data_IF_940848613796
#
_entry.id   IF_940848613796
#
_cell.length_a   1.000
_cell.length_b   1.000
_cell.length_c   1.000
_cell.angle_alpha   90.00
_cell.angle_beta   90.00
_cell.angle_gamma   90.00
#
_symmetry.space_group_name_H-M   'P 1'
#
loop_
_entity.id
_entity.type
_entity.pdbx_description
1 polymer ?
#
# COMPACT_ATOMS: atom_id res chain seq x y z
N UNK A 1 54.94 18.31 -51.17
CA UNK A 1 55.50 17.53 -50.08
C UNK A 1 56.01 18.12 -49.38
N UNK A 2 55.87 18.38 -47.65
CA UNK A 2 56.07 19.17 -46.62
C UNK A 2 57.10 17.59 -46.04
N UNK A 3 57.83 18.26 -45.95
CA UNK A 3 59.21 17.45 -45.04
C UNK A 3 59.10 17.07 -43.96
N UNK A 4 58.20 15.68 -43.37
CA UNK A 4 57.96 15.66 -41.94
C UNK A 4 59.50 15.51 -40.77
N UNK A 5 59.90 16.40 -40.31
CA UNK A 5 60.78 16.57 -39.37
C UNK A 5 60.70 15.10 -38.67
N UNK A 6 61.72 14.30 -38.59
CA UNK A 6 61.69 12.77 -37.88
C UNK A 6 60.87 13.26 -36.60
N UNK A 7 60.15 13.48 -36.32
CA UNK A 7 59.81 13.80 -34.46
C UNK A 7 60.96 12.83 -33.63
N UNK A 8 61.49 11.54 -33.94
CA UNK A 8 62.52 10.78 -32.95
C UNK A 8 63.23 10.67 -33.09
N UNK A 9 63.57 11.68 -34.11
CA UNK A 9 65.46 12.35 -34.19
C UNK A 9 65.65 13.53 -33.17
N UNK A 10 64.41 14.05 -32.62
CA UNK A 10 64.64 15.09 -31.44
C UNK A 10 65.24 14.39 -30.06
N UNK A 11 66.11 14.57 -29.59
CA UNK A 11 66.53 14.03 -28.22
C UNK A 11 65.34 14.17 -27.11
N UNK A 12 65.14 15.43 -27.55
CA UNK A 12 64.44 15.76 -26.13
C UNK A 12 62.85 15.21 -26.36
N UNK A 13 62.24 15.21 -27.49
CA UNK A 13 60.98 14.20 -27.37
C UNK A 13 61.16 12.75 -26.96
N UNK A 14 62.70 11.89 -27.73
CA UNK A 14 62.88 10.87 -26.86
C UNK A 14 62.94 10.57 -25.46
N UNK A 15 63.85 12.03 -24.89
CA UNK A 15 63.58 12.00 -23.48
C UNK A 15 62.21 11.67 -22.73
N UNK A 16 61.03 13.05 -23.78
CA UNK A 16 59.83 12.37 -23.03
C UNK A 16 59.27 11.42 -22.86
N UNK A 17 59.11 10.48 -24.10
CA UNK A 17 59.01 9.64 -24.14
C UNK A 17 59.45 8.38 -22.95
N UNK A 18 60.88 8.71 -22.67
CA UNK A 18 61.57 7.98 -21.71
C UNK A 18 60.59 8.41 -20.08
N UNK A 19 60.27 9.58 -19.83
CA UNK A 19 59.33 9.63 -18.64
C UNK A 19 58.35 9.34 -18.84
N UNK A 20 57.65 9.33 -20.19
CA UNK A 20 56.09 8.86 -19.91
C UNK A 20 56.33 7.43 -19.43
N UNK A 21 57.47 6.42 -20.21
CA UNK A 21 57.59 5.03 -19.74
C UNK A 21 58.06 4.20 -18.01
N UNK A 22 58.66 5.82 -17.66
CA UNK A 22 58.97 5.90 -16.21
C UNK A 22 57.77 5.97 -15.36
N UNK A 23 57.24 7.03 -16.08
CA UNK A 23 56.12 6.92 -14.87
C UNK A 23 55.31 5.95 -14.77
N UNK A 24 54.80 5.13 -15.92
CA UNK A 24 53.79 4.08 -16.02
C UNK A 24 54.75 2.83 -15.59
N UNK A 25 56.32 2.37 -15.21
CA UNK A 25 56.79 1.96 -14.28
C UNK A 25 56.71 1.84 -13.46
N UNK A 26 56.83 3.35 -12.52
CA UNK A 26 56.67 3.95 -11.19
C UNK A 26 55.21 3.47 -10.43
N UNK A 27 54.02 3.43 -11.39
CA UNK A 27 53.21 3.17 -11.55
C UNK A 27 52.79 1.82 -11.36
N UNK A 28 53.37 0.79 -11.82
CA UNK A 28 53.20 -0.53 -12.00
C UNK A 28 53.45 -0.67 -10.52
N UNK A 29 54.93 -0.37 -10.07
CA UNK A 29 55.59 -0.58 -8.87
C UNK A 29 54.98 -0.28 -7.58
N UNK A 30 54.19 0.72 -7.78
CA UNK A 30 53.52 1.51 -6.36
C UNK A 30 51.98 0.29 -6.66
N UNK A 31 51.05 0.13 -7.32
CA UNK A 31 50.26 -0.34 -7.54
C UNK A 31 49.64 -1.28 -6.16
N UNK A 32 50.43 -2.28 -6.78
CA UNK A 32 50.16 -3.34 -5.33
C UNK A 32 49.79 -2.67 -3.87
N UNK A 33 51.22 -2.09 -3.41
CA UNK A 33 51.12 -1.19 -2.66
C UNK A 33 50.17 -0.40 -1.71
N UNK A 34 49.98 0.09 -2.82
CA UNK A 34 48.83 1.14 -2.71
C UNK A 34 47.67 0.04 -2.33
N UNK A 35 47.31 -0.78 -3.32
CA UNK A 35 46.01 -1.59 -2.99
C UNK A 35 45.74 -1.90 -1.60
N UNK A 36 46.90 -2.85 -0.83
CA UNK A 36 47.32 -3.12 0.45
C UNK A 36 46.80 -2.14 1.09
N UNK A 37 47.39 -1.01 1.16
CA UNK A 37 47.28 -0.18 2.45
C UNK A 37 46.18 0.54 2.25
N UNK A 38 45.45 0.48 1.15
CA UNK A 38 44.00 0.96 0.78
C UNK A 38 43.27 -0.05 1.89
N UNK A 39 43.18 -1.60 1.52
CA UNK A 39 42.85 -2.50 2.69
C UNK A 39 42.75 -2.11 4.33
N UNK A 40 44.34 -1.25 4.47
CA UNK A 40 44.57 -1.45 5.52
C UNK A 40 43.86 0.12 6.20
N UNK A 41 43.79 1.14 5.34
CA UNK A 41 43.20 2.48 5.77
C UNK A 41 41.55 1.86 5.65
N UNK A 42 40.76 1.03 5.00
CA UNK A 42 39.51 0.60 5.04
C UNK A 42 39.06 -0.16 6.24
N UNK A 43 40.08 -1.26 6.90
CA UNK A 43 40.27 -1.86 8.05
C UNK A 43 40.14 -0.60 9.61
N UNK A 44 41.02 0.64 9.22
CA UNK A 44 41.19 1.98 10.32
C UNK A 44 39.88 2.72 10.19
N UNK A 45 39.65 2.79 8.96
CA UNK A 45 38.18 3.85 9.41
C UNK A 45 36.82 3.02 9.29
N UNK A 46 37.13 2.03 8.71
CA UNK A 46 35.95 0.99 9.03
C UNK A 46 35.26 0.46 10.79
N UNK A 47 36.46 0.47 11.78
CA UNK A 47 36.62 -0.27 13.10
C UNK A 47 34.68 0.11 13.82
N UNK A 48 33.96 -0.82 13.63
CA UNK A 48 32.77 -0.60 14.58
C UNK A 48 31.46 -1.61 14.02
N UNK A 49 31.10 -2.47 15.52
CA UNK A 49 29.83 -3.58 15.51
C UNK A 49 29.12 -3.12 16.70
N UNK A 50 29.84 -3.20 17.50
CA UNK A 50 29.16 -4.59 19.02
C UNK A 50 29.54 -5.57 19.29
N UNK A 51 28.91 -6.71 19.55
CA UNK A 51 28.72 -8.03 19.71
C UNK A 51 28.41 -8.46 17.99
N UNK A 52 28.59 -7.23 17.51
CA UNK A 52 28.67 -7.62 15.41
C UNK A 52 30.17 -6.75 15.34
N UNK A 53 30.76 -6.88 16.16
CA UNK A 53 32.01 -6.37 16.52
C UNK A 53 32.50 -5.35 16.36
N UNK A 54 32.64 -4.30 17.93
CA UNK A 54 33.08 -3.13 18.22
C UNK A 54 33.37 -3.51 19.92
N UNK A 55 34.35 -3.79 20.23
CA UNK A 55 34.57 -2.72 21.39
C UNK A 55 35.78 -2.27 20.80
N UNK A 56 36.29 -1.03 21.37
CA UNK A 56 35.85 0.19 21.75
C UNK A 56 35.67 1.61 20.66
N UNK A 57 36.02 2.55 20.86
CA UNK A 57 35.81 3.98 20.00
C UNK A 57 37.40 4.25 20.98
N UNK A 58 38.79 3.27 20.35
CA UNK A 58 39.94 3.44 20.99
C UNK A 58 40.54 5.03 21.59
N UNK A 59 41.10 5.20 22.56
CA UNK A 59 41.68 6.56 22.55
C UNK A 59 42.81 6.94 21.78
N UNK A 60 42.87 8.27 21.83
CA UNK A 60 44.57 8.94 21.55
C UNK A 60 46.02 8.11 21.61
N UNK A 61 46.49 7.40 20.62
CA UNK A 61 47.94 7.25 20.94
C UNK A 61 48.88 8.28 21.81
N UNK A 62 48.72 9.31 21.25
CA UNK A 62 49.37 10.20 22.03
C UNK A 62 48.61 10.94 23.44
N UNK A 63 48.07 10.77 24.22
CA UNK A 63 48.40 11.20 25.61
C UNK A 63 48.91 12.36 25.88
N UNK A 64 49.70 12.72 25.65
CA UNK A 64 50.71 13.65 25.81
C UNK A 64 50.81 15.53 24.75
N UNK A 65 49.44 14.93 23.93
CA UNK A 65 48.84 16.14 23.01
C UNK A 65 48.06 17.09 23.65
N UNK A 66 47.21 15.92 24.38
CA UNK A 66 45.95 16.76 25.05
C UNK A 66 46.36 17.39 26.32
N UNK A 67 47.13 17.30 27.03
CA UNK A 67 47.50 18.09 28.27
C UNK A 67 47.73 19.65 27.88
N UNK A 68 48.37 19.80 27.08
CA UNK A 68 48.76 21.00 26.70
C UNK A 68 47.82 22.41 26.60
N UNK A 69 46.35 22.01 26.42
CA UNK A 69 45.23 23.86 26.28
C UNK A 69 44.21 22.91 27.20
N UNK A 70 44.52 23.38 27.85
CA UNK A 70 43.40 23.81 28.82
C UNK A 70 41.80 24.75 27.78
N UNK A 71 40.86 24.53 27.36
CA UNK A 71 39.87 25.30 27.02
C UNK A 71 39.02 24.38 26.31
N UNK A 72 37.30 24.57 26.82
CA UNK A 72 36.62 23.71 26.88
C UNK A 72 35.82 23.85 25.77
N UNK A 73 36.25 24.11 24.48
CA UNK A 73 35.70 23.80 23.40
C UNK A 73 36.57 23.14 22.36
N UNK A 74 35.46 22.18 22.47
CA UNK A 74 36.03 20.86 21.70
C UNK A 74 34.58 20.39 21.13
N UNK A 75 34.44 20.96 19.51
CA UNK A 75 33.76 21.30 18.48
C UNK A 75 32.94 19.82 18.24
N UNK A 76 33.90 18.67 18.85
CA UNK A 76 33.22 17.36 18.57
C UNK A 76 31.90 16.98 18.90
N UNK A 77 31.34 17.67 20.15
CA UNK A 77 29.92 16.92 20.64
C UNK A 77 28.81 17.98 19.92
N UNK A 78 28.83 19.20 19.04
CA UNK A 78 28.47 20.07 18.64
C UNK A 78 27.42 20.11 17.18
N UNK A 79 27.72 18.98 16.28
CA UNK A 79 27.45 18.41 14.99
C UNK A 79 26.62 17.16 14.82
N UNK A 80 25.32 17.16 15.67
CA UNK A 80 24.56 16.25 15.38
C UNK A 80 23.52 16.37 14.24
N UNK A 81 23.88 16.11 13.09
CA UNK A 81 22.81 16.18 11.96
C UNK A 81 22.82 15.27 11.17
N UNK A 82 22.02 14.25 11.17
CA UNK A 82 21.54 12.99 10.70
C UNK A 82 21.54 12.72 8.99
N UNK A 83 22.59 12.28 8.51
CA UNK A 83 22.98 11.52 7.39
C UNK A 83 22.25 10.00 7.77
N UNK A 84 21.20 9.57 7.14
CA UNK A 84 20.70 8.32 7.25
C UNK A 84 21.25 6.86 7.56
N UNK A 85 22.72 6.93 8.27
CA UNK A 85 23.34 5.51 8.42
C UNK A 85 24.69 5.97 9.89
N UNK A 86 24.23 6.15 10.73
CA UNK A 86 25.51 6.16 11.77
C UNK A 86 27.25 5.67 11.33
N UNK A 87 27.09 4.70 10.69
CA UNK A 87 27.75 3.99 10.36
C UNK A 87 28.62 4.71 9.13
N UNK A 88 28.15 4.75 7.92
CA UNK A 88 28.37 5.59 7.04
C UNK A 88 29.07 7.59 6.97
N UNK A 89 28.24 8.07 8.06
CA UNK A 89 28.63 9.09 9.15
C UNK A 89 30.02 8.84 9.75
N UNK A 90 30.52 7.98 10.32
CA UNK A 90 31.64 7.78 11.17
C UNK A 90 32.81 7.75 10.09
N UNK A 91 32.57 6.47 9.18
CA UNK A 91 33.39 6.08 8.22
C UNK A 91 33.92 7.63 6.90
N UNK A 92 32.89 8.52 6.92
CA UNK A 92 33.19 9.64 6.37
C UNK A 92 33.86 10.39 7.34
N UNK A 93 33.69 10.69 8.52
CA UNK A 93 34.34 11.71 9.54
C UNK A 93 36.36 11.30 9.54
N UNK A 94 36.06 9.28 9.94
CA UNK A 94 37.30 8.80 9.44
C UNK A 94 38.27 9.17 8.29
N UNK A 95 37.59 9.05 7.32
CA UNK A 95 38.43 9.66 6.18
C UNK A 95 38.73 11.35 5.84
N UNK A 96 38.20 11.99 6.42
CA UNK A 96 38.36 13.19 6.38
C UNK A 96 39.50 13.36 7.38
N UNK A 97 39.68 12.86 8.36
CA UNK A 97 40.66 12.93 9.70
C UNK A 97 42.10 12.52 8.65
N UNK A 98 42.18 11.28 7.99
CA UNK A 98 43.34 11.02 7.06
C UNK A 98 43.50 11.61 6.00
N UNK A 99 42.87 12.79 5.76
CA UNK A 99 43.14 13.75 5.00
C UNK A 99 44.32 14.61 4.93
N UNK A 100 44.62 14.70 3.94
CA UNK A 100 46.00 15.98 3.83
C UNK A 100 45.50 17.32 3.53
N UNK A 101 45.36 17.67 2.32
CA UNK A 101 44.59 18.32 1.16
C UNK A 101 43.78 18.59 1.08
N UNK A 102 43.15 20.22 0.93
CA UNK A 102 42.16 20.01 0.03
C UNK A 102 40.44 19.20 0.26
N UNK A 103 41.04 18.55 1.64
CA UNK A 103 39.40 17.74 1.93
C UNK A 103 39.12 16.45 0.49
N UNK A 104 38.33 15.55 1.11
CA UNK A 104 37.83 14.38 0.46
C UNK A 104 36.62 15.04 -0.71
N UNK A 105 37.17 13.93 -1.88
CA UNK A 105 36.64 14.33 -3.73
C UNK A 105 35.22 13.29 -3.39
N UNK A 106 33.91 13.42 -2.17
CA UNK A 106 32.83 12.84 -2.32
C UNK A 106 32.50 12.79 -3.77
N UNK A 107 32.25 12.85 -4.77
CA UNK A 107 31.64 13.01 -6.17
C UNK A 107 32.19 11.86 -6.58
N UNK A 108 33.56 11.55 -6.40
CA UNK A 108 34.09 10.37 -7.19
C UNK A 108 33.64 8.80 -6.33
N UNK A 109 32.88 8.85 -5.58
CA UNK A 109 33.04 7.73 -4.40
C UNK A 109 31.71 7.09 -4.15
N UNK A 110 31.49 5.70 -4.12
CA UNK A 110 30.10 5.53 -3.61
C UNK A 110 29.97 4.70 -2.72
N UNK A 111 29.35 5.59 -1.28
CA UNK A 111 29.60 5.33 -0.11
C UNK A 111 28.81 3.90 0.29
N UNK A 112 28.00 3.56 -0.22
CA UNK A 112 27.21 2.05 -0.19
C UNK A 112 28.15 0.78 -0.28
N UNK A 113 29.86 1.36 -0.74
CA UNK A 113 30.80 0.13 -1.66
C UNK A 113 31.89 0.26 -0.65
N UNK A 114 31.78 1.37 0.18
CA UNK A 114 33.23 1.81 1.58
C UNK A 114 33.24 0.48 2.19
N UNK A 115 32.32 -0.38 2.46
CA UNK A 115 32.89 -2.00 3.19
C UNK A 115 33.32 -3.05 2.65
N UNK A 116 32.84 -3.37 1.05
CA UNK A 116 33.55 -4.30 0.68
C UNK A 116 34.32 -4.14 -0.35
N UNK A 117 34.87 -2.44 -0.64
CA UNK A 117 35.80 -1.96 -1.50
C UNK A 117 36.63 -1.04 -1.35
N UNK A 118 37.74 -1.31 -0.83
CA UNK A 118 39.07 -0.63 -0.71
C UNK A 118 39.13 0.53 -1.43
N UNK A 119 38.86 0.83 -3.20
CA UNK A 119 39.15 0.96 -4.33
C UNK A 119 38.16 2.67 -3.94
N UNK A 120 37.10 2.37 -3.71
CA UNK A 120 35.78 3.11 -2.99
C UNK A 120 36.18 4.40 -2.26
N UNK A 121 36.92 3.99 -0.97
CA UNK A 121 37.47 4.75 -0.46
C UNK A 121 39.17 5.37 -0.75
N UNK A 122 40.11 4.54 -1.39
CA UNK A 122 40.52 5.67 -2.31
C UNK A 122 40.43 6.47 -3.32
N UNK A 123 39.33 6.52 -3.86
CA UNK A 123 38.89 7.44 -4.72
C UNK A 123 38.96 8.62 -3.64
N UNK A 124 38.28 8.49 -2.70
CA UNK A 124 37.86 9.91 -1.73
C UNK A 124 39.30 10.92 -1.50
N UNK A 125 40.80 10.36 -2.17
CA UNK A 125 41.60 10.57 -1.94
C UNK A 125 42.28 11.38 -3.09
N UNK A 126 41.76 11.25 -4.78
CA UNK A 126 41.75 11.38 -5.88
C UNK A 126 41.35 12.54 -5.97
N UNK A 127 42.09 13.91 -7.01
CA UNK A 127 41.59 15.28 -7.68
C UNK A 127 39.91 14.82 -7.75
N UNK A 128 39.05 16.11 -7.49
CA UNK A 128 37.88 16.00 -7.35
C UNK A 128 36.69 15.41 -8.59
N UNK A 129 37.68 15.60 -9.90
CA UNK A 129 36.98 15.34 -11.28
C UNK A 129 37.76 14.51 -11.90
N UNK A 130 37.30 13.59 -12.63
CA UNK A 130 37.54 12.10 -13.80
C UNK A 130 37.54 11.03 -13.17
N UNK A 131 37.56 10.91 -12.10
CA UNK A 131 38.13 9.24 -11.45
C UNK A 131 36.87 8.96 -10.86
N UNK A 132 35.32 9.39 -11.03
CA UNK A 132 34.00 8.52 -10.64
C UNK A 132 33.51 7.06 -11.43
N UNK A 133 34.55 6.76 -12.73
CA UNK A 133 34.19 6.21 -13.56
C UNK A 133 35.36 4.66 -13.74
N UNK A 134 36.55 5.19 -12.73
CA UNK A 134 37.74 4.63 -12.68
C UNK A 134 36.97 2.94 -12.01
N UNK A 135 37.26 2.15 -12.49
CA UNK A 135 37.04 0.78 -11.53
C UNK A 135 37.88 -0.10 -10.30
N UNK A 136 39.20 0.98 -10.45
CA UNK A 136 40.23 -0.32 -9.74
C UNK A 136 41.63 1.00 -9.48
N UNK A 137 42.51 0.60 -8.39
CA UNK A 137 44.16 0.97 -8.35
C UNK A 137 44.82 0.71 -9.83
N UNK A 138 44.78 -0.45 -10.31
CA UNK A 138 45.32 -0.89 -11.86
C UNK A 138 45.10 -0.11 -12.94
N UNK A 139 43.61 0.39 -12.91
CA UNK A 139 43.43 1.13 -13.85
C UNK A 139 42.84 2.68 -13.78
N UNK A 140 43.37 2.94 -12.25
CA UNK A 140 44.15 4.74 -12.28
C UNK A 140 45.28 5.11 -13.22
N UNK A 141 45.47 6.10 -13.31
CA UNK A 141 46.86 6.98 -13.73
C UNK A 141 47.69 7.20 -12.33
N UNK A 142 48.99 7.26 -13.41
CA UNK A 142 50.00 7.50 -12.26
C UNK A 142 49.45 8.76 -11.24
N UNK A 143 49.05 10.04 -11.64
CA UNK A 143 48.68 10.57 -10.98
C UNK A 143 47.83 10.36 -10.11
N UNK A 144 46.77 9.68 -10.14
CA UNK A 144 45.83 9.08 -9.01
C UNK A 144 46.33 8.54 -7.90
N UNK A 145 47.21 7.36 -8.11
CA UNK A 145 47.71 6.58 -7.69
C UNK A 145 48.78 7.03 -6.86
N UNK A 146 49.58 8.02 -7.02
CA UNK A 146 50.45 9.31 -6.36
C UNK A 146 50.00 9.92 -5.33
N UNK A 147 48.13 11.00 -5.80
CA UNK A 147 47.52 11.22 -4.90
C UNK A 147 47.10 11.10 -3.85
N UNK A 148 46.98 9.58 -4.21
CA UNK A 148 46.37 8.68 -2.75
C UNK A 148 47.59 8.12 -1.88
N UNK A 149 48.75 8.15 -2.13
CA UNK A 149 49.83 8.41 -1.34
C UNK A 149 50.05 9.78 -0.51
N UNK A 150 49.89 11.14 -1.68
CA UNK A 150 49.94 12.06 -0.89
C UNK A 150 48.89 12.79 0.04
N UNK A 151 47.44 12.58 -0.30
CA UNK A 151 46.37 12.98 0.48
C UNK A 151 46.14 12.41 1.40
N UNK A 152 46.21 11.12 1.63
CA UNK A 152 46.06 10.09 2.94
C UNK A 152 47.09 9.63 4.25
N UNK A 153 47.25 10.69 5.08
CA UNK A 153 48.64 10.66 6.02
C UNK A 153 48.36 9.19 6.29
N UNK A 154 47.61 8.05 6.26
CA UNK A 154 47.97 6.81 6.55
C UNK A 154 49.38 6.39 5.75
N UNK A 155 49.82 6.58 4.61
CA UNK A 155 50.64 6.62 3.76
C UNK A 155 52.00 6.79 4.35
N UNK A 156 51.85 8.13 4.94
CA UNK A 156 53.06 8.39 6.03
C UNK A 156 53.80 7.87 6.89
N UNK A 157 53.35 6.88 7.55
CA UNK A 157 53.56 5.59 8.51
C UNK A 157 54.35 4.68 7.83
N UNK A 158 54.03 4.51 6.23
CA UNK A 158 54.33 3.42 5.29
C UNK A 158 55.67 3.79 4.25
N UNK A 159 56.02 4.93 4.49
CA UNK A 159 57.13 5.48 3.65
C UNK A 159 57.79 6.69 4.41
N UNK A 160 59.37 6.58 4.15
CA UNK A 160 59.62 7.66 4.90
C UNK A 160 59.73 8.82 5.00
N UNK A 161 59.88 9.34 6.36
CA UNK A 161 59.77 11.24 5.97
C UNK A 161 60.59 11.89 5.43
N UNK A 162 61.56 10.93 5.34
CA UNK A 162 62.86 11.52 4.07
C UNK A 162 61.56 12.48 2.62
N UNK A 163 61.11 11.11 2.39
CA UNK A 163 60.28 11.54 0.67
C UNK A 163 59.02 11.89 1.07
N UNK A 164 58.89 12.54 2.10
CA UNK A 164 57.39 13.45 2.41
C UNK A 164 57.78 14.29 2.98
N UNK A 165 58.68 14.97 3.68
CA UNK A 165 59.26 16.27 4.01
C UNK A 165 59.93 16.92 2.95
N UNK A 166 60.03 18.42 3.06
CA UNK A 166 60.24 19.49 2.55
C UNK A 166 62.09 19.60 2.79
N UNK A 167 62.89 19.79 1.93
CA UNK A 167 64.10 20.39 1.81
C UNK A 167 64.01 21.71 2.46
N UNK A 168 65.52 22.23 2.91
CA UNK A 168 65.77 23.78 3.39
C UNK A 168 64.92 24.69 1.97
N UNK A 169 64.74 25.77 3.16
CA UNK A 169 63.23 26.29 3.23
C UNK A 169 61.95 27.06 1.86
N UNK A 170 62.88 26.26 0.55
CA UNK A 170 62.43 26.46 -0.78
C UNK A 170 62.38 25.45 -1.94
N UNK A 171 62.01 24.14 -1.09
CA UNK A 171 61.58 23.40 -1.82
C UNK A 171 60.49 22.23 -1.53
N UNK A 172 59.89 22.33 -2.53
CA UNK A 172 58.55 21.37 -2.48
C UNK A 172 58.86 19.29 -1.99
N UNK A 173 58.05 19.04 -1.26
CA UNK A 173 59.24 17.35 -0.57
C UNK A 173 58.90 16.49 -2.31
N UNK A 174 59.51 15.16 -1.67
CA UNK A 174 60.13 14.56 -2.97
C UNK A 174 58.77 13.83 -3.85
N UNK A 175 57.42 13.79 -2.62
CA UNK A 175 56.42 13.10 -3.70
C UNK A 175 55.65 14.21 -4.08
N UNK A 176 55.43 15.64 -3.88
CA UNK A 176 55.02 16.48 -4.38
C UNK A 176 55.70 16.46 -5.92
N UNK A 177 57.37 16.63 -5.58
CA UNK A 177 58.09 17.06 -7.17
C UNK A 177 57.56 15.38 -8.17
N UNK A 178 57.08 14.39 -7.44
CA UNK A 178 57.08 13.48 -8.16
C UNK A 178 55.85 13.39 -8.83
N UNK A 179 54.91 14.01 -8.47
CA UNK A 179 53.06 14.63 -8.87
C UNK A 179 53.67 15.46 -9.77
N UNK A 180 54.55 16.58 -9.78
CA UNK A 180 54.25 17.93 -10.03
C UNK A 180 55.22 17.44 -11.67
N UNK A 181 56.23 16.12 -11.59
CA UNK A 181 56.90 15.83 -12.55
C UNK A 181 55.82 14.75 -13.46
N UNK A 182 54.93 14.64 -12.86
CA UNK A 182 53.77 13.43 -13.60
C UNK A 182 52.67 14.44 -14.22
N UNK A 183 52.52 15.78 -13.69
CA UNK A 183 51.62 16.65 -14.49
C UNK A 183 52.54 17.20 -15.80
N UNK A 184 53.69 17.90 -15.21
CA UNK A 184 54.67 18.25 -15.94
C UNK A 184 54.99 17.42 -17.61
N UNK A 185 55.19 16.46 -17.20
CA UNK A 185 55.39 15.25 -18.84
C UNK A 185 53.73 15.48 -19.56
N UNK A 186 52.64 15.23 -18.55
CA UNK A 186 51.23 14.80 -19.45
C UNK A 186 50.99 16.27 -19.72
N UNK A 187 51.36 17.51 -19.30
CA UNK A 187 50.85 18.78 -20.34
C UNK A 187 52.32 19.46 -20.60
N UNK A 188 53.45 19.14 -20.75
CA UNK A 188 54.25 20.11 -22.32
C UNK A 188 53.45 19.58 -23.47
N UNK A 189 53.36 21.33 -24.23
CA UNK A 189 52.67 21.38 -25.24
C UNK A 189 53.22 21.00 -26.42
N UNK A 190 55.01 21.15 -26.39
CA UNK A 190 55.72 20.22 -27.22
C UNK A 190 56.03 18.88 -26.93
N UNK A 191 55.94 18.26 -26.17
CA UNK A 191 56.44 17.21 -25.76
C UNK A 191 57.43 16.84 -25.67
N UNK A 192 58.55 17.56 -25.08
CA UNK A 192 59.78 17.37 -24.75
C UNK A 192 60.57 17.67 -23.31
N UNK A 193 61.75 17.27 -23.06
CA UNK A 193 62.00 16.88 -21.54
C UNK A 193 64.04 17.28 -21.65
N UNK A 194 64.24 17.52 -21.05
CA UNK A 194 65.84 18.26 -20.97
C UNK A 194 66.67 17.02 -20.48
N UNK A 195 67.73 16.87 -20.68
CA UNK A 195 68.55 15.89 -20.28
C UNK A 195 68.80 15.82 -18.79
N UNK A 196 68.75 16.94 -18.13
CA UNK A 196 68.89 17.33 -16.75
C UNK A 196 67.44 17.32 -16.29
N UNK A 197 66.43 17.55 -16.60
CA UNK A 197 65.10 17.30 -16.18
C UNK A 197 65.00 15.23 -16.14
N UNK A 198 65.22 15.16 -17.03
CA UNK A 198 65.67 13.91 -17.06
C UNK A 198 66.15 12.70 -16.17
N UNK A 199 66.99 13.27 -15.99
CA UNK A 199 67.76 12.86 -14.97
C UNK A 199 67.35 13.44 -13.66
N UNK A 200 66.88 14.16 -13.32
CA UNK A 200 66.14 14.72 -12.12
C UNK A 200 64.71 13.41 -11.99
N UNK A 201 64.28 13.23 -13.51
CA UNK A 201 63.04 12.75 -13.19
C UNK A 201 63.59 11.05 -12.96
N UNK A 202 64.61 10.44 -13.23
CA UNK A 202 64.89 9.44 -12.96
C UNK A 202 65.38 9.12 -11.56
N UNK A 203 66.22 10.09 -10.99
CA UNK A 203 67.00 10.16 -9.75
C UNK A 203 65.37 10.04 -8.46
N UNK A 204 64.51 11.13 -8.93
CA UNK A 204 63.24 10.89 -7.96
C UNK A 204 62.33 10.08 -8.04
N UNK A 205 62.16 8.80 -8.94
CA UNK A 205 61.57 8.22 -9.17
C UNK A 205 62.32 6.62 -8.43
N UNK A 206 63.14 6.53 -8.68
CA UNK A 206 64.10 5.62 -7.63
C UNK A 206 64.60 5.51 -6.74
N UNK A 207 64.24 7.28 -6.36
CA UNK A 207 64.61 7.38 -4.93
C UNK A 207 63.39 7.27 -3.78
N UNK A 208 62.06 7.11 -4.86
CA UNK A 208 60.83 6.78 -4.04
C UNK A 208 60.46 5.33 -4.43
N UNK A 209 60.81 4.99 -4.79
CA UNK A 209 60.85 3.31 -5.34
C UNK A 209 61.91 2.56 -4.30
N UNK A 210 62.72 3.46 -3.72
CA UNK A 210 63.84 3.06 -2.98
C UNK A 210 63.59 2.96 -1.54
N UNK A 211 62.18 3.74 -1.52
CA UNK A 211 62.11 3.79 0.30
C UNK A 211 62.19 2.52 1.33
N UNK A 212 63.30 2.81 2.30
CA UNK A 212 63.20 1.46 2.97
C UNK A 212 62.04 1.01 4.06
N UNK A 213 61.25 1.64 4.17
CA UNK A 213 60.14 1.18 5.20
C UNK A 213 59.41 0.32 4.43
N UNK A 214 58.47 0.40 3.65
CA UNK A 214 58.12 -0.95 2.66
C UNK A 214 58.17 -1.26 1.76
N UNK A 215 58.47 -0.11 0.60
CA UNK A 215 58.83 -0.01 -0.78
C UNK A 215 60.17 -1.26 -1.44
N UNK A 216 61.18 -0.83 -0.55
CA UNK A 216 62.80 -1.16 -0.72
C UNK A 216 62.73 -2.96 -0.83
N UNK A 217 61.93 -3.68 -0.32
CA UNK A 217 61.64 -4.80 -0.65
C UNK A 217 60.59 -5.44 -1.32
N UNK A 218 59.91 -4.60 -1.68
CA UNK A 218 58.29 -5.46 -2.70
C UNK A 218 58.58 -5.73 -3.67
N UNK A 219 58.55 -6.71 -4.18
CA UNK A 219 58.80 -7.65 -5.42
C UNK A 219 58.72 -6.55 -6.57
N UNK A 220 57.34 -5.61 -7.00
CA UNK A 220 57.04 -5.18 -8.26
C UNK A 220 57.70 -3.79 -8.09
N UNK A 221 57.91 -2.50 -6.74
CA UNK A 221 58.59 -2.07 -6.55
C UNK A 221 60.22 -2.22 -7.12
N UNK A 222 60.43 -3.37 -6.35
CA UNK A 222 62.25 -3.66 -7.13
C UNK A 222 62.02 -4.41 -8.65
N UNK A 223 61.01 -5.15 -9.11
CA UNK A 223 61.21 -5.22 -10.42
C UNK A 223 61.08 -3.70 -11.57
N UNK A 224 60.16 -2.23 -10.76
CA UNK A 224 60.10 -0.94 -11.48
C UNK A 224 61.65 -0.83 -11.67
N UNK A 225 62.28 -0.73 -9.94
CA UNK A 225 63.40 0.01 -10.28
C UNK A 225 64.38 -0.69 -11.35
N UNK A 226 64.13 -1.70 -10.96
CA UNK A 226 65.20 -2.56 -12.66
C UNK A 226 65.14 -1.97 -14.18
N UNK A 227 63.68 -2.06 -14.15
CA UNK A 227 63.18 -1.70 -15.37
C UNK A 227 63.50 -0.02 -15.49
N UNK A 228 63.41 0.77 -14.59
CA UNK A 228 64.14 2.05 -14.57
C UNK A 228 65.66 2.59 -14.82
N UNK A 229 65.84 1.58 -14.06
CA UNK A 229 67.90 1.51 -14.45
C UNK A 229 68.19 1.00 -15.73
N UNK A 230 67.13 -0.03 -16.20
CA UNK A 230 67.65 -0.18 -17.96
C UNK A 230 67.64 0.78 -18.98
N UNK A 231 66.02 1.46 -18.43
CA UNK A 231 65.70 2.42 -19.09
C UNK A 231 66.64 3.66 -19.28
N UNK A 232 67.47 3.85 -18.57
CA UNK A 232 67.59 5.35 -17.83
C UNK A 232 69.05 4.66 -19.13
N UNK A 233 69.83 3.77 -19.14
CA UNK A 233 70.79 3.37 -19.51
C UNK A 233 70.63 2.79 -21.27
N UNK A 234 69.36 2.62 -21.25
CA UNK A 234 68.92 2.36 -22.61
C UNK A 234 69.22 3.43 -23.52
N UNK A 235 69.36 3.35 -25.12
CA UNK A 235 69.06 4.43 -25.87
C UNK A 235 67.53 3.59 -26.36
N UNK A 236 66.48 4.44 -26.02
CA UNK A 236 65.23 3.67 -26.32
C UNK A 236 65.34 4.02 -28.44
N UNK A 237 65.51 2.81 -29.00
CA UNK A 237 65.17 2.32 -29.98
C UNK A 237 63.86 2.25 -30.85
N UNK A 238 63.60 3.05 -32.12
CA UNK A 238 62.57 3.06 -32.65
C UNK A 238 62.07 1.63 -33.01
N UNK A 239 62.61 0.63 -32.74
CA UNK A 239 62.38 -0.79 -32.93
C UNK A 239 61.67 -1.94 -31.38
N UNK A 240 61.97 -0.77 -30.23
CA UNK A 240 61.24 -1.05 -29.16
C UNK A 240 59.89 -0.07 -29.18
N UNK A 241 59.87 1.13 -29.38
CA UNK A 241 58.71 1.81 -29.51
C UNK A 241 57.69 1.04 -30.52
N UNK A 242 58.13 0.34 -31.80
CA UNK A 242 57.79 -0.09 -32.49
C UNK A 242 57.15 -1.62 -32.01
N UNK A 243 57.40 -2.32 -31.08
CA UNK A 243 57.04 -3.56 -30.35
C UNK A 243 55.89 -3.24 -29.54
N UNK A 244 56.28 -1.97 -28.75
CA UNK A 244 55.01 -1.31 -27.90
C UNK A 244 53.82 -0.74 -28.07
N UNK A 245 53.62 -0.17 -29.18
CA UNK A 245 53.09 0.23 -30.08
C UNK A 245 51.98 -1.18 -30.71
N UNK A 246 52.57 -1.84 -30.90
CA UNK A 246 52.04 -3.34 -31.46
C UNK A 246 50.97 -3.66 -30.66
N UNK A 247 51.94 -4.17 -29.77
CA UNK A 247 50.99 -4.72 -28.09
C UNK A 247 50.13 -3.90 -27.32
N UNK A 248 50.20 -2.49 -27.96
CA UNK A 248 48.85 -1.50 -26.76
C UNK A 248 47.61 -1.61 -28.26
N UNK A 249 48.02 -1.44 -29.30
CA UNK A 249 46.89 -1.63 -30.45
C UNK A 249 46.42 -2.95 -30.36
N UNK A 250 47.22 -4.16 -30.49
CA UNK A 250 46.60 -5.39 -30.10
C UNK A 250 45.25 -5.31 -28.94
N UNK A 251 45.91 -4.68 -27.59
CA UNK A 251 45.30 -4.57 -26.74
C UNK A 251 43.95 -3.84 -26.95
N UNK A 252 43.79 -2.60 -27.39
CA UNK A 252 42.80 -1.59 -28.21
C UNK A 252 41.94 -2.50 -28.81
N UNK A 253 42.54 -3.68 -30.19
CA UNK A 253 41.69 -4.28 -30.90
C UNK A 253 40.52 -5.22 -29.94
N UNK A 254 41.34 -6.17 -28.85
CA UNK A 254 40.38 -7.02 -27.75
C UNK A 254 39.46 -6.44 -26.90
N UNK A 255 40.12 -5.14 -26.76
CA UNK A 255 38.97 -4.12 -26.10
C UNK A 255 37.42 -3.67 -26.91
N UNK A 256 37.85 -3.65 -27.97
CA UNK A 256 36.75 -3.10 -28.93
C UNK A 256 36.08 -4.75 -29.42
N UNK A 257 35.75 -5.67 -29.58
CA UNK A 257 35.83 -6.72 -29.81
C UNK A 257 34.69 -6.89 -28.17
N UNK A 258 35.55 -6.89 -26.88
CA UNK A 258 34.91 -7.29 -26.23
C UNK A 258 33.64 -6.20 -25.82
N UNK A 259 33.74 -4.92 -26.71
CA UNK A 259 33.06 -4.09 -26.50
C UNK A 259 31.71 -4.29 -27.29
N UNK A 260 31.94 -4.50 -28.28
CA UNK A 260 30.69 -5.15 -29.31
C UNK A 260 30.09 -6.46 -28.74
N UNK A 261 30.70 -7.25 -28.57
CA UNK A 261 29.95 -8.50 -27.84
C UNK A 261 29.07 -8.05 -26.48
N UNK A 262 29.69 -7.27 -25.75
CA UNK A 262 28.43 -7.06 -24.37
C UNK A 262 27.43 -6.14 -24.78
N UNK A 263 27.60 -5.56 -26.26
CA UNK A 263 26.39 -4.60 -26.78
C UNK A 263 25.72 -5.10 -27.22
N UNK A 264 25.62 -6.54 -28.16
CA UNK A 264 25.07 -7.48 -28.88
C UNK A 264 24.33 -8.51 -27.51
N UNK A 265 24.77 -9.03 -26.58
CA UNK A 265 24.47 -9.41 -25.63
C UNK A 265 23.40 -8.71 -24.83
N UNK A 266 23.27 -7.72 -24.52
CA UNK A 266 22.80 -6.47 -24.08
C UNK A 266 21.31 -6.60 -24.73
N UNK A 267 21.95 -6.44 -26.32
CA UNK A 267 20.30 -6.17 -27.12
C UNK A 267 19.62 -7.56 -26.96
N UNK A 268 19.63 -8.68 -27.26
CA UNK A 268 19.99 -10.04 -26.80
C UNK A 268 19.15 -9.91 -25.39
N UNK A 269 19.27 -9.99 -24.50
CA UNK A 269 18.77 -9.80 -22.66
C UNK A 269 17.48 -8.74 -22.84
N UNK A 270 18.01 -7.54 -23.85
CA UNK A 270 16.35 -6.93 -24.13
C UNK A 270 15.47 -7.15 -24.34
N UNK A 271 16.14 -7.80 -25.94
CA UNK A 271 15.18 -8.51 -26.65
C UNK A 271 14.11 -9.91 -25.85
N UNK A 272 14.71 -11.00 -25.34
CA UNK A 272 14.02 -11.99 -24.79
C UNK A 272 13.56 -11.31 -23.84
N UNK A 273 13.53 -10.13 -22.95
CA UNK A 273 12.83 -9.61 -21.83
C UNK A 273 11.76 -8.94 -22.21
N UNK A 274 11.84 -8.17 -23.50
CA UNK A 274 10.92 -7.83 -23.96
C UNK A 274 9.53 -8.45 -24.91
N UNK A 275 9.87 -9.86 -25.41
CA UNK A 275 9.05 -11.04 -25.93
C UNK A 275 8.60 -11.74 -24.47
N UNK A 276 8.99 -11.97 -23.81
CA UNK A 276 8.56 -12.16 -21.93
C UNK A 276 7.60 -11.37 -21.64
N UNK A 277 7.93 -10.00 -22.11
CA UNK A 277 6.39 -9.54 -20.92
C UNK A 277 5.61 -9.14 -21.96
N UNK A 278 5.52 -9.11 -23.50
CA UNK A 278 4.46 -9.12 -24.27
C UNK A 278 3.76 -10.73 -24.02
N UNK A 279 4.10 -11.81 -24.22
CA UNK A 279 3.41 -12.70 -23.77
C UNK A 279 3.04 -12.87 -22.27
N UNK A 280 3.53 -12.51 -21.38
CA UNK A 280 2.65 -12.32 -20.20
C UNK A 280 1.92 -11.34 -20.01
N UNK A 281 1.61 -10.23 -20.97
CA UNK A 281 0.72 -8.99 -21.32
C UNK A 281 -0.81 -9.96 -22.27
N UNK A 282 0.06 -11.03 -23.01
CA UNK A 282 -1.08 -10.94 -24.26
C UNK A 282 -2.24 -12.26 -23.13
N UNK A 283 -1.23 -13.04 -21.99
CA UNK A 283 -1.88 -14.10 -21.29
C UNK A 283 -2.93 -13.59 -20.52
N UNK A 284 -2.56 -12.28 -19.72
CA UNK A 284 -3.22 -11.16 -18.98
C UNK A 284 -4.68 -11.46 -19.25
N UNK A 285 -4.50 -11.08 -20.64
CA UNK A 285 -5.87 -10.40 -21.45
C UNK A 285 -6.56 -11.41 -21.72
N UNK A 286 -6.15 -12.70 -21.96
CA UNK A 286 -6.87 -13.90 -22.34
C UNK A 286 -7.50 -14.32 -21.38
N UNK A 287 -6.90 -14.22 -19.88
CA UNK A 287 -7.43 -14.42 -18.44
C UNK A 287 -8.93 -13.58 -18.63
N UNK A 288 -8.51 -11.93 -18.62
CA UNK A 288 -9.67 -11.29 -18.36
C UNK A 288 -10.54 -11.54 -19.31
N UNK A 289 -10.38 -11.75 -20.70
CA UNK A 289 -11.70 -11.59 -21.44
C UNK A 289 -12.24 -13.21 -21.46
N UNK A 290 -11.73 -14.35 -20.77
CA UNK A 290 -12.16 -15.66 -19.86
C UNK A 290 -13.16 -15.01 -18.44
N UNK A 291 -12.42 -14.46 -17.71
CA UNK A 291 -13.84 -13.95 -16.45
C UNK A 291 -14.19 -12.87 -16.72
N UNK A 292 -14.53 -12.25 -17.59
CA UNK A 292 -15.82 -11.28 -18.26
C UNK A 292 -16.62 -12.44 -18.51
N UNK A 293 -16.26 -13.39 -19.64
CA UNK A 293 -17.12 -14.46 -20.21
C UNK A 293 -18.36 -15.03 -19.00
N UNK A 294 -17.26 -15.39 -18.15
CA UNK A 294 -17.44 -16.38 -16.93
C UNK A 294 -18.65 -15.78 -16.12
N UNK A 295 -18.52 -14.27 -16.09
CA UNK A 295 -19.42 -13.15 -15.24
C UNK A 295 -20.68 -13.08 -15.62
N UNK A 296 -20.12 -12.84 -17.13
CA UNK A 296 -21.74 -12.59 -18.06
C UNK A 296 -22.73 -13.95 -18.13
N UNK A 297 -22.04 -15.12 -18.10
CA UNK A 297 -22.87 -16.37 -18.00
C UNK A 297 -23.66 -16.34 -16.63
N UNK A 298 -22.76 -16.07 -15.78
CA UNK A 298 -23.35 -16.29 -14.48
C UNK A 298 -24.65 -15.53 -14.03
N UNK A 299 -24.56 -14.06 -14.49
CA UNK A 299 -25.49 -12.69 -14.51
C UNK A 299 -26.63 -13.30 -15.14
N UNK A 300 -26.44 -14.26 -16.48
CA UNK A 300 -27.50 -14.60 -17.38
C UNK A 300 -28.71 -15.67 -16.75
N UNK A 301 -27.56 -16.47 -15.80
CA UNK A 301 -28.07 -17.86 -15.20
C UNK A 301 -28.74 -17.38 -13.63
N UNK A 302 -28.27 -15.98 -13.02
CA UNK A 302 -29.32 -15.77 -12.19
C UNK A 302 -30.29 -14.93 -12.46
N UNK A 303 -30.50 -14.32 -13.36
CA UNK A 303 -31.09 -13.12 -13.95
C UNK A 303 -32.77 -14.57 -14.37
N UNK A 304 -31.91 -15.23 -15.35
CA UNK A 304 -33.33 -16.18 -15.54
C UNK A 304 -33.76 -16.93 -14.36
N UNK A 305 -33.27 -17.47 -13.45
CA UNK A 305 -33.57 -18.23 -11.67
C UNK A 305 -34.66 -17.03 -11.32
N UNK A 306 -34.04 -15.95 -10.92
CA UNK A 306 -34.83 -14.73 -10.45
C UNK A 306 -36.71 -14.52 -11.15
N UNK A 307 -36.13 -14.24 -12.31
CA UNK A 307 -37.92 -14.50 -13.21
C UNK A 307 -38.58 -15.21 -13.24
N UNK A 308 -37.88 -16.84 -13.10
CA UNK A 308 -38.64 -17.98 -12.70
C UNK A 308 -39.30 -18.17 -11.48
N UNK A 309 -38.58 -17.83 -10.21
CA UNK A 309 -38.90 -17.46 -9.18
C UNK A 309 -40.19 -16.12 -9.05
N UNK A 310 -40.24 -15.08 -9.85
CA UNK A 310 -41.15 -14.07 -9.56
C UNK A 310 -42.56 -14.98 -10.43
N UNK A 311 -42.62 -15.18 -11.29
CA UNK A 311 -43.44 -16.19 -12.05
C UNK A 311 -44.13 -17.33 -11.22
N UNK A 312 -43.16 -17.97 -10.56
CA UNK A 312 -44.16 -18.92 -9.98
C UNK A 312 -44.36 -18.46 -8.22
N UNK A 313 -44.06 -17.32 -7.70
CA UNK A 313 -44.80 -17.00 -6.63
C UNK A 313 -45.69 -15.88 -7.40
N UNK A 314 -46.10 -15.13 -8.31
CA UNK A 314 -47.43 -14.37 -9.08
C UNK A 314 -48.51 -15.96 -8.84
N UNK A 315 -47.62 -17.41 -9.86
CA UNK A 315 -48.71 -18.33 -9.78
C UNK A 315 -49.83 -19.06 -8.78
N UNK A 316 -48.99 -19.26 -7.29
CA UNK A 316 -48.92 -19.47 -5.85
C UNK A 316 -49.80 -18.42 -5.61
N UNK A 317 -49.42 -16.85 -6.05
CA UNK A 317 -50.74 -16.04 -5.42
C UNK A 317 -51.83 -15.36 -5.67
N UNK A 318 -52.12 -15.95 -7.25
CA UNK A 318 -53.14 -15.97 -7.85
C UNK A 318 -53.70 -17.46 -7.41
N UNK A 319 -53.48 -18.47 -7.25
CA UNK A 319 -54.27 -19.70 -6.79
C UNK A 319 -54.74 -19.43 -5.28
N UNK A 320 -53.79 -18.60 -4.64
CA UNK A 320 -54.24 -18.52 -2.86
C UNK A 320 -55.46 -17.55 -3.19
N UNK A 321 -55.88 -16.14 -3.83
CA UNK A 321 -56.68 -15.34 -4.03
C UNK A 321 -58.01 -16.26 -4.55
N UNK A 322 -57.69 -17.51 -5.55
CA UNK A 322 -58.99 -17.91 -6.63
C UNK A 322 -59.55 -18.72 -5.25
N UNK A 323 -58.75 -19.69 -4.66
CA UNK A 323 -59.03 -20.04 -3.26
C UNK A 323 -60.29 -19.29 -1.77
N UNK A 324 -59.41 -18.31 -1.58
CA UNK A 324 -59.85 -17.26 -0.54
C UNK A 324 -61.40 -17.38 -1.36
N UNK A 325 -61.67 -16.55 -2.72
CA UNK A 325 -62.74 -16.20 -3.15
C UNK A 325 -63.80 -17.42 -3.63
N UNK A 326 -63.07 -18.64 -3.66
CA UNK A 326 -64.17 -19.75 -3.52
C UNK A 326 -64.56 -19.75 -2.31
N UNK A 327 -64.03 -20.06 -1.28
CA UNK A 327 -64.31 -20.26 0.40
C UNK A 327 -65.42 -19.21 0.87
N UNK A 328 -64.82 -17.72 0.40
CA UNK A 328 -66.12 -16.70 0.85
C UNK A 328 -67.08 -16.81 0.41
N UNK A 329 -67.50 -17.61 -1.72
CA UNK A 329 -68.53 -17.44 -2.02
C UNK A 329 -69.09 -18.89 -1.23
N UNK A 330 -68.98 -19.66 -1.01
CA UNK A 330 -69.49 -21.05 0.17
C UNK A 330 -69.74 -19.93 1.42
N UNK A 331 -69.00 -19.84 2.26
CA UNK A 331 -69.96 -19.50 3.64
C UNK A 331 -70.54 -18.22 3.04
N UNK A 332 -70.75 -17.16 1.92
CA UNK A 332 -71.94 -16.05 1.51
C UNK A 332 -73.08 -17.10 1.30
N UNK A 333 -72.89 -18.65 0.89
CA UNK A 333 -74.11 -18.90 0.20
C UNK A 333 -74.66 -20.31 1.61
N UNK A 334 -73.97 -20.65 2.52
CA UNK A 334 -74.09 -20.75 3.58
C UNK A 334 -74.98 -19.79 4.61
N UNK A 335 -74.13 -18.43 4.89
CA UNK A 335 -74.87 -17.92 5.60
C UNK A 335 -76.83 -17.32 5.31
N UNK A 336 -76.91 -17.27 3.60
CA UNK A 336 -78.05 -16.86 3.02
C UNK A 336 -79.09 -18.08 3.08
N UNK A 337 -78.34 -19.53 3.23
CA UNK A 337 -79.26 -20.61 3.78
C UNK A 337 -79.56 -20.59 5.26
N UNK A 338 -79.08 -20.12 6.38
CA UNK A 338 -79.15 -19.79 7.50
C UNK A 338 -80.10 -18.62 7.67
N UNK A 339 -79.91 -17.59 7.10
CA UNK A 339 -81.00 -16.57 7.06
C UNK A 339 -81.96 -16.79 6.50
N UNK A 340 -82.33 -17.27 5.46
CA UNK A 340 -83.59 -18.30 4.33
C UNK A 340 -84.36 -19.11 5.78
N UNK A 341 -83.84 -19.95 5.97
CA UNK A 341 -84.15 -21.14 7.22
C UNK A 341 -84.36 -20.00 8.83
N UNK A 342 -83.66 -19.56 9.34
CA UNK A 342 -84.43 -18.48 10.56
C UNK A 342 -85.87 -17.83 10.17
N UNK A 343 -85.29 -17.04 8.45
CA UNK A 343 -87.08 -16.34 8.73
C UNK A 343 -88.61 -17.54 8.67
N UNK A 344 -88.41 -18.46 7.71
CA UNK A 344 -89.07 -19.53 7.55
C UNK A 344 -89.47 -19.63 9.13
N UNK A 345 -88.48 -20.15 10.03
CA UNK A 345 -89.15 -20.48 11.70
C UNK A 345 -89.46 -19.40 11.84
N UNK A 346 -89.20 -18.15 11.98
CA UNK A 346 -89.71 -17.15 12.16
C UNK A 346 -91.29 -16.91 12.38
N UNK A 347 -91.69 -17.57 10.57
CA UNK A 347 -93.18 -17.08 9.92
C UNK A 347 -94.04 -18.33 10.45
N UNK A 348 -93.20 -19.39 10.89
CA UNK A 348 -93.93 -20.45 11.56
C UNK A 348 -94.73 -20.42 13.07
N UNK A 349 -93.39 -20.21 13.61
CA UNK A 349 -94.23 -19.00 14.75
C UNK A 349 -94.85 -18.28 15.04
N UNK A 350 -94.45 -17.63 14.28
CA UNK A 350 -95.90 -16.30 13.82
C UNK A 350 -97.20 -16.52 13.84
N UNK A 351 -97.43 -17.48 12.69
CA UNK A 351 -98.12 -18.57 12.39
C UNK A 351 -98.85 -19.38 13.69
N UNK A 352 -98.27 -19.55 14.31
CA UNK A 352 -98.39 -20.15 15.94
C UNK A 352 -99.05 -19.56 16.69
N UNK A 353 -98.78 -18.39 16.80
CA UNK A 353 -99.37 -17.50 17.67
C UNK A 353 -100.21 -16.58 17.32
N UNK A 354 -100.77 -16.12 16.44
CA UNK A 354 -101.93 -16.34 15.49
C UNK A 354 -103.04 -16.81 15.84
N UNK A 355 -102.64 -18.26 15.64
CA UNK A 355 -103.53 -19.36 15.66
C UNK A 355 -104.19 -19.22 17.21
N UNK A 356 -102.76 -19.56 18.31
CA UNK A 356 -103.23 -19.56 19.63
C UNK A 356 -104.23 -18.22 19.89
N UNK A 357 -103.58 -16.85 19.24
CA UNK A 357 -104.43 -15.68 19.70
C UNK A 357 -105.87 -15.60 19.49
N UNK A 358 -106.51 -16.38 18.61
CA UNK A 358 -107.36 -16.99 17.72
C UNK A 358 -108.00 -17.47 18.27
N UNK A 359 -107.94 -18.62 18.60
CA UNK A 359 -108.19 -19.62 19.65
C UNK A 359 -108.88 -19.27 20.96
N UNK A 360 -107.75 -17.93 21.49
CA UNK A 360 -108.35 -17.16 22.84
C UNK A 360 -109.15 -16.42 23.01
N UNK A 361 -109.42 -15.69 21.52
CA UNK A 361 -110.62 -14.33 21.41
C UNK A 361 -111.59 -15.46 21.15
N UNK A 362 -111.75 -16.74 20.42
CA UNK A 362 -113.05 -17.11 20.53
C UNK A 362 -113.63 -17.84 21.99
N UNK A 363 -112.45 -18.41 22.90
CA UNK A 363 -112.82 -18.48 24.06
C UNK A 363 -113.82 -17.44 24.81
N UNK A 364 -112.88 -16.17 24.82
CA UNK A 364 -113.18 -15.08 25.52
C UNK A 364 -114.75 -14.69 24.87
N UNK A 365 -114.73 -14.43 23.76
CA UNK A 365 -116.55 -14.80 22.84
C UNK A 365 -117.53 -15.78 23.39
N UNK A 366 -117.21 -16.52 23.59
CA UNK A 366 -118.15 -18.04 24.29
C UNK A 366 -118.38 -17.67 25.53
N UNK A 367 -117.56 -17.20 26.70
CA UNK A 367 -117.45 -16.50 27.91
C UNK A 367 -118.40 -15.41 27.75
N UNK A 368 -118.23 -14.78 27.31
CA UNK A 368 -119.38 -13.35 27.11
C UNK A 368 -120.74 -13.56 26.45
N UNK A 369 -120.88 -14.83 25.39
CA UNK A 369 -122.21 -14.60 24.84
C UNK A 369 -122.66 -16.00 26.38
N UNK A 370 -122.30 -16.48 26.90
CA UNK A 370 -122.53 -17.29 27.91
C UNK A 370 -123.11 -16.34 29.31
N UNK A 371 -122.53 -15.27 29.31
CA UNK A 371 -122.65 -14.21 30.45
C UNK A 371 -124.31 -13.79 30.32
N UNK A 372 -124.23 -13.25 29.08
CA UNK A 372 -124.84 -12.22 28.53
C UNK A 372 -126.42 -12.98 28.39
N UNK A 373 -126.17 -14.35 27.72
CA UNK A 373 -127.57 -15.43 27.63
C UNK A 373 -127.78 -15.70 29.24
N UNK A 374 -126.86 -15.52 30.20
CA UNK A 374 -127.39 -15.72 31.92
C UNK A 374 -127.90 -14.21 32.28
N UNK A 375 -127.73 -13.25 32.00
CA UNK A 375 -127.95 -11.61 32.11
C UNK A 375 -129.37 -11.95 31.64
N UNK A 376 -129.75 -12.31 30.66
CA UNK A 376 -131.19 -12.07 29.47
C UNK A 376 -132.00 -13.39 30.86
N UNK A 377 -131.56 -14.12 30.95
CA UNK A 377 -132.12 -15.19 31.65
C UNK A 377 -132.76 -14.42 32.64
N UNK A 378 -132.15 -13.88 33.37
CA UNK A 378 -131.95 -13.10 34.93
C UNK A 378 -133.04 -11.88 34.77
N UNK A 379 -133.20 -11.39 33.68
CA UNK A 379 -133.89 -10.14 33.53
C UNK A 379 -135.21 -10.52 32.97
N UNK A 380 -135.86 -11.62 32.54
CA UNK A 380 -136.76 -12.26 31.85
C UNK A 380 -137.52 -12.99 33.24
N UNK A 381 -136.55 -13.73 34.20
CA UNK A 381 -137.01 -13.83 35.34
C UNK A 381 -137.73 -12.55 36.51
N UNK A 382 -137.17 -11.98 36.65
CA UNK A 382 -137.39 -10.42 37.26
C UNK A 382 -138.84 -10.02 36.65
N UNK A 383 -138.95 -9.68 34.99
CA UNK A 383 -139.91 -9.23 34.26
C UNK A 383 -141.23 -10.30 34.74
N UNK A 384 -141.03 -11.71 34.44
CA UNK A 384 -142.05 -12.33 35.33
C UNK A 384 -142.27 -12.54 36.75
N UNK A 385 -141.47 -12.00 37.36
CA UNK A 385 -141.81 -11.72 39.11
C UNK A 385 -142.38 -10.30 39.07
N UNK A 386 -142.40 -9.33 38.13
CA UNK A 386 -142.97 -7.95 38.19
C UNK A 386 -144.40 -8.20 37.61
N UNK A 387 -144.65 -8.91 36.50
CA UNK A 387 -145.58 -9.21 35.98
C UNK A 387 -146.74 -9.86 37.11
N UNK A 388 -145.91 -10.72 37.85
CA UNK A 388 -146.88 -11.75 38.84
C UNK A 388 -147.44 -10.38 40.32
N UNK A 389 -146.20 -9.76 40.07
CA UNK A 389 -146.41 -8.93 41.23
C UNK A 389 -147.62 -7.76 40.96
N UNK A 390 -147.76 -7.03 39.74
CA UNK A 390 -148.42 -6.41 39.03
C UNK A 390 -150.16 -7.09 38.97
N UNK A 391 -150.14 -8.39 38.86
CA UNK A 391 -151.47 -9.15 38.62
C UNK A 391 -151.78 -9.57 40.27
N UNK A 392 -151.15 -9.37 41.09
CA UNK A 392 -151.33 -9.69 42.48
C UNK A 392 -151.96 -8.06 43.10
N UNK A 393 -151.16 -7.20 42.71
CA UNK A 393 -151.96 -5.84 43.22
C UNK A 393 -153.18 -5.37 42.16
N UNK A 394 -153.32 -5.98 41.26
CA UNK A 394 -154.74 -6.37 40.04
C UNK A 394 -155.89 -6.49 41.07
N UNK A 395 -155.50 -7.75 41.67
CA UNK A 395 -156.33 -8.93 42.08
C UNK A 395 -156.52 -8.02 43.64
N UNK A 396 -155.86 -7.56 44.60
CA UNK A 396 -156.24 -6.78 44.93
C UNK A 396 -156.82 -5.33 45.55
N UNK A 397 -156.48 -4.71 44.11
CA UNK A 397 -157.59 -3.39 43.89
C UNK A 397 -158.87 -3.88 43.40
N UNK A 398 -159.14 -5.03 42.80
CA UNK A 398 -160.59 -5.82 42.30
C UNK A 398 -161.30 -6.10 43.73
N UNK A 399 -160.77 -6.79 44.27
CA UNK A 399 -161.03 -7.04 45.72
C UNK A 399 -161.49 -6.14 46.67
N UNK A 400 -160.41 -5.01 46.94
CA UNK A 400 -161.03 -3.85 47.19
C UNK A 400 -162.35 -3.29 46.76
N UNK A 401 -162.07 -3.13 45.47
CA UNK A 401 -163.46 -2.41 44.65
C UNK A 401 -164.68 -3.42 44.83
N UNK A 402 -164.58 -4.95 45.43
CA UNK A 402 -165.70 -5.35 45.55
C UNK A 402 -165.84 -5.32 46.66
N UNK A 403 -165.10 -5.38 47.69
CA UNK A 403 -165.15 -4.77 49.16
C UNK A 403 -166.15 -3.31 49.46
N UNK A 404 -165.65 -2.68 48.74
CA UNK A 404 -166.28 -0.90 48.75
C UNK A 404 -167.79 -1.00 48.12
N UNK A 405 -167.88 -2.31 46.95
CA UNK A 405 -169.11 -2.00 46.36
C UNK A 405 -170.32 -2.92 47.57
N UNK A 406 -169.68 -3.69 48.04
CA UNK A 406 -170.76 -4.48 48.88
C UNK A 406 -170.75 -3.59 49.95
N UNK A 407 -170.00 -2.88 50.71
CA UNK A 407 -170.05 -1.30 51.53
C UNK A 407 -171.25 -0.52 50.79
N UNK A 408 -171.31 0.03 49.78
CA UNK A 408 -171.97 0.80 48.89
C UNK A 408 -173.60 0.09 49.17
N UNK A 409 -173.48 -0.98 48.83
CA UNK A 409 -175.02 -1.64 48.62
C UNK A 409 -175.45 -1.75 50.23
N UNK A 410 -174.66 -2.16 51.03
CA UNK A 410 -175.42 -2.43 53.04
C UNK A 410 -175.54 -0.96 53.00
N UNK A 411 -174.98 0.05 52.77
CA UNK A 411 -175.13 1.33 52.89
C UNK A 411 -176.79 1.76 51.84
N UNK A 412 -176.52 1.65 50.78
CA UNK A 412 -178.20 1.91 50.29
C UNK A 412 -179.08 1.11 50.79
N UNK A 413 -178.87 -0.19 51.31
CA UNK A 413 -180.26 -1.11 52.09
C UNK A 413 -180.29 -0.16 53.17
N UNK A 414 -179.49 0.50 53.62
CA UNK A 414 -179.40 0.90 55.43
C UNK A 414 -180.21 2.60 55.30
N UNK A 415 -180.34 3.19 53.70
CA UNK A 415 -181.34 4.43 53.56
C UNK A 415 -182.69 4.04 53.11
N UNK A 416 -182.50 2.82 52.13
CA UNK A 416 -183.43 2.26 51.91
C UNK A 416 -184.86 1.46 52.96
N UNK A 417 -185.00 1.80 53.84
CA UNK A 417 -185.54 0.99 54.92
C UNK A 417 -185.46 2.42 56.09
N UNK A 418 -185.61 3.96 56.04
CA UNK A 418 -186.38 4.46 57.13
C UNK A 418 -186.95 5.46 56.15
#
# INVERSE_FOLDING_TARGET
MAAGTNIFEDKHTNNWFKACIALNFTKEGLTDFVLTELHNVQTLVGRSCGQCFIQNPIPCPTQDVCKKRKRNNCSFHNSLQPTSCQTCHKVKQNITLLHRFNGPSWANTKAERWAMDPWEIGKCYLPRDGYSSVSSVQESDFNGVVSIVLNCTHFQTCISAACLSPPPPDKQCPLENVRQIGRDVRHTADCKVTDADLQYFFLTLTTLLADPVHLLHDPLTTKARRKLSDLQNDRLSLVDLGKMLKEANKTLTHAKEAGERFSEEAERTLKEGLNTLEAKIQAGENALKTKHKLVNNELKTRHILVNNALKTRQRLENNALKTRHIVENRALKTRHRLGNNALKTRHRLEIKALKTRHRLENKALKKKHRLENKALKTRHRLENKALQTKHRLENNTLETRHRLGNRALKTRHRLENK
#
